data_IF_958692803932
#
_entry.id   IF_958692803932
#
_cell.length_a   1.000
_cell.length_b   1.000
_cell.length_c   1.000
_cell.angle_alpha   90.00
_cell.angle_beta   90.00
_cell.angle_gamma   90.00
#
_symmetry.space_group_name_H-M   'P 1'
#
loop_
_entity.id
_entity.type
_entity.pdbx_description
1 polymer ?
#
# COMPACT_ATOMS: atom_id res chain seq x y z
N UNK A 1 29.26 -0.25 -35.62
CA UNK A 1 29.75 -1.11 -34.25
C UNK A 1 29.20 -2.36 -34.24
N UNK A 2 29.40 -3.19 -34.30
CA UNK A 2 28.79 -4.66 -33.82
C UNK A 2 28.15 -4.20 -32.54
N UNK A 3 26.77 -4.88 -32.36
CA UNK A 3 26.09 -4.94 -31.48
C UNK A 3 26.37 -5.84 -30.44
N UNK A 4 26.93 -5.61 -29.03
CA UNK A 4 27.16 -7.11 -28.56
C UNK A 4 25.80 -7.17 -27.23
N UNK A 5 25.95 -8.05 -26.55
CA UNK A 5 24.90 -8.51 -25.63
C UNK A 5 24.71 -7.26 -24.60
N UNK A 6 25.25 -6.41 -24.11
CA UNK A 6 25.58 -5.15 -23.02
C UNK A 6 24.34 -4.13 -23.98
N UNK A 7 24.23 -3.92 -24.97
CA UNK A 7 24.28 -3.15 -25.79
C UNK A 7 22.71 -3.67 -26.31
N UNK A 8 22.21 -4.79 -26.45
CA UNK A 8 20.81 -5.36 -26.69
C UNK A 8 19.98 -5.37 -25.00
N UNK A 9 21.00 -5.75 -23.99
CA UNK A 9 20.30 -5.50 -23.05
C UNK A 9 19.86 -4.07 -22.21
N UNK A 10 20.72 -2.88 -22.87
CA UNK A 10 20.45 -1.93 -22.31
C UNK A 10 19.05 -1.21 -23.15
N UNK A 11 19.02 -1.69 -24.28
CA UNK A 11 17.75 -1.54 -25.43
C UNK A 11 16.71 -2.14 -25.12
N UNK A 12 16.57 -3.31 -24.28
CA UNK A 12 15.64 -3.86 -23.91
C UNK A 12 14.82 -3.38 -22.27
N UNK A 13 16.08 -3.03 -21.62
CA UNK A 13 15.80 -2.46 -20.68
C UNK A 13 15.37 -0.82 -20.35
N UNK A 14 15.56 -0.53 -21.60
CA UNK A 14 15.49 1.01 -21.52
C UNK A 14 13.73 1.22 -22.27
N UNK A 15 13.46 0.44 -22.87
CA UNK A 15 11.49 -0.44 -23.19
C UNK A 15 11.02 -0.63 -22.51
N UNK A 16 11.58 -1.39 -21.37
CA UNK A 16 11.09 -1.74 -20.28
C UNK A 16 10.30 -1.22 -19.11
N UNK A 17 11.41 0.04 -19.22
CA UNK A 17 11.33 0.96 -18.03
C UNK A 17 10.09 2.00 -18.34
N UNK A 18 10.20 2.17 -20.20
CA UNK A 18 8.66 2.85 -20.46
C UNK A 18 7.55 2.04 -20.81
N UNK A 19 7.44 0.60 -20.11
CA UNK A 19 6.52 -0.17 -20.05
C UNK A 19 6.14 -1.15 -21.64
N UNK A 20 7.08 -1.03 -22.48
CA UNK A 20 6.65 -1.06 -24.11
C UNK A 20 6.76 -2.64 -24.24
N UNK A 21 6.15 -3.87 -23.51
CA UNK A 21 6.34 -4.68 -23.52
C UNK A 21 6.57 -5.67 -24.96
N UNK A 22 5.67 -4.85 -26.14
CA UNK A 22 5.59 -5.56 -27.60
C UNK A 22 7.12 -5.33 -27.82
N UNK A 23 7.43 -3.98 -27.62
CA UNK A 23 8.64 -3.40 -28.27
C UNK A 23 10.35 -4.15 -27.75
N UNK A 24 10.40 -4.42 -26.21
CA UNK A 24 10.94 -5.24 -25.65
C UNK A 24 10.98 -6.53 -26.68
N UNK A 25 10.09 -7.68 -26.64
CA UNK A 25 10.12 -8.81 -27.35
C UNK A 25 10.27 -8.55 -28.83
N UNK A 26 9.92 -8.11 -29.42
CA UNK A 26 10.50 -7.26 -31.16
C UNK A 26 12.34 -7.30 -30.94
N UNK A 27 12.63 -6.28 -29.33
CA UNK A 27 14.23 -6.38 -29.55
C UNK A 27 14.60 -7.89 -29.14
N UNK A 28 14.26 -8.38 -28.17
CA UNK A 28 14.79 -9.81 -27.78
C UNK A 28 14.52 -10.99 -28.93
N UNK A 29 13.55 -10.59 -30.03
CA UNK A 29 13.68 -11.67 -31.01
C UNK A 29 14.87 -11.23 -32.08
N UNK A 30 14.75 -10.10 -32.16
CA UNK A 30 16.08 -9.50 -32.90
C UNK A 30 17.58 -10.10 -32.58
N UNK A 31 17.51 -9.99 -31.48
CA UNK A 31 18.76 -10.21 -30.16
C UNK A 31 19.07 -11.90 -30.34
N UNK A 32 18.24 -12.74 -30.75
CA UNK A 32 18.14 -14.22 -30.97
C UNK A 32 18.38 -14.38 -32.61
N UNK A 33 18.16 -13.91 -33.30
CA UNK A 33 18.13 -14.29 -34.73
C UNK A 33 19.44 -13.07 -35.09
N UNK A 34 20.26 -12.39 -34.64
CA UNK A 34 21.32 -12.28 -34.38
C UNK A 34 22.50 -13.01 -33.81
N UNK A 35 21.92 -14.18 -33.27
CA UNK A 35 22.64 -14.86 -32.71
C UNK A 35 23.41 -14.47 -31.21
N UNK A 36 23.17 -13.58 -30.85
CA UNK A 36 24.20 -13.00 -29.70
C UNK A 36 23.45 -13.54 -28.52
N UNK A 37 24.39 -13.89 -27.43
CA UNK A 37 24.31 -14.38 -26.12
C UNK A 37 22.98 -13.75 -25.65
N UNK A 38 22.30 -14.69 -25.36
CA UNK A 38 21.29 -13.96 -23.86
C UNK A 38 21.73 -14.32 -22.32
N UNK A 39 21.54 -13.55 -21.70
CA UNK A 39 21.73 -13.62 -20.34
C UNK A 39 20.63 -12.99 -19.24
N UNK A 40 20.98 -13.53 -18.21
CA UNK A 40 20.20 -13.30 -17.05
C UNK A 40 19.32 -11.40 -17.32
N UNK A 41 20.27 -10.66 -17.40
CA UNK A 41 20.40 -8.82 -17.97
C UNK A 41 19.24 -8.77 -18.47
N UNK A 42 18.61 -9.76 -19.61
CA UNK A 42 18.04 -10.06 -21.10
C UNK A 42 16.81 -10.41 -20.32
N UNK A 43 16.47 -11.23 -19.64
CA UNK A 43 15.29 -11.65 -19.39
C UNK A 43 14.71 -11.27 -18.39
N UNK A 44 14.99 -10.59 -16.99
CA UNK A 44 14.57 -9.70 -16.26
C UNK A 44 13.70 -8.81 -16.24
N UNK A 45 14.06 -7.99 -16.90
CA UNK A 45 13.63 -6.71 -17.77
C UNK A 45 11.80 -7.38 -18.87
N UNK A 46 12.23 -8.18 -19.44
CA UNK A 46 10.86 -9.06 -19.90
C UNK A 46 10.08 -9.50 -19.00
N UNK A 47 10.38 -10.28 -18.31
CA UNK A 47 9.60 -10.91 -16.89
C UNK A 47 8.89 -9.28 -15.99
N UNK A 48 9.81 -8.64 -15.71
CA UNK A 48 9.24 -7.66 -15.27
C UNK A 48 7.54 -7.02 -15.87
N UNK A 49 8.27 -7.14 -17.18
CA UNK A 49 6.61 -6.26 -17.33
C UNK A 49 5.06 -7.36 -17.53
N UNK A 50 5.22 -8.56 -17.29
CA UNK A 50 4.38 -9.50 -17.22
C UNK A 50 3.63 -10.09 -15.81
N UNK A 51 2.68 -8.69 -15.76
CA UNK A 51 1.66 -8.29 -14.68
C UNK A 51 0.39 -8.97 -14.67
N UNK A 52 -0.16 -9.13 -16.18
CA UNK A 52 -1.37 -9.84 -16.50
C UNK A 52 -1.62 -11.16 -16.82
N UNK A 53 -2.83 -11.46 -16.32
CA UNK A 53 -3.36 -12.97 -16.41
C UNK A 53 -3.18 -13.52 -17.76
N UNK A 54 -3.34 -12.42 -18.91
CA UNK A 54 -3.42 -12.75 -19.87
C UNK A 54 -1.87 -13.03 -20.70
N UNK A 55 -1.12 -12.79 -19.82
CA UNK A 55 -0.02 -12.66 -20.08
C UNK A 55 0.95 -14.32 -19.78
N UNK A 56 0.23 -14.97 -19.04
CA UNK A 56 0.76 -16.16 -18.48
C UNK A 56 1.53 -17.35 -19.72
N UNK A 57 0.69 -17.42 -20.90
CA UNK A 57 1.51 -17.80 -21.81
C UNK A 57 2.72 -17.58 -22.82
N UNK A 58 2.66 -16.02 -22.18
CA UNK A 58 4.08 -15.55 -22.47
C UNK A 58 5.42 -15.89 -21.23
N UNK A 59 4.44 -16.05 -20.24
CA UNK A 59 5.67 -15.73 -19.07
C UNK A 59 6.39 -17.20 -18.91
N UNK A 60 5.26 -18.57 -19.85
CA UNK A 60 5.71 -19.66 -20.00
C UNK A 60 6.25 -19.84 -20.59
N UNK A 61 6.80 -19.18 -21.83
CA UNK A 61 7.24 -19.35 -22.97
C UNK A 61 8.80 -19.00 -22.77
N UNK A 62 8.84 -17.67 -22.21
CA UNK A 62 10.29 -17.11 -21.34
C UNK A 62 10.57 -18.00 -20.57
N UNK A 63 9.88 -18.71 -19.82
CA UNK A 63 10.22 -19.63 -18.40
C UNK A 63 11.05 -20.90 -19.34
N UNK A 64 10.21 -21.18 -20.47
CA UNK A 64 10.88 -22.53 -20.80
C UNK A 64 12.14 -21.97 -21.68
N UNK A 65 12.89 -21.15 -22.11
CA UNK A 65 13.28 -20.14 -22.22
C UNK A 65 14.91 -20.39 -21.69
N UNK A 66 14.71 -19.81 -20.68
CA UNK A 66 15.24 -19.69 -19.66
C UNK A 66 15.66 -21.17 -19.03
N UNK A 67 15.08 -21.90 -18.95
CA UNK A 67 15.40 -23.45 -18.42
C UNK A 67 16.26 -24.33 -19.80
N UNK A 68 16.08 -23.54 -20.71
CA UNK A 68 16.80 -24.34 -22.30
C UNK A 68 17.94 -23.62 -22.20
N UNK A 69 18.23 -22.37 -21.54
CA UNK A 69 19.73 -22.16 -21.59
C UNK A 69 20.34 -21.75 -20.42
N UNK A 70 19.95 -22.97 -19.18
CA UNK A 70 20.70 -23.14 -18.40
C UNK A 70 20.54 -21.96 -17.48
N UNK A 71 19.77 -20.90 -17.35
CA UNK A 71 19.94 -19.73 -16.18
C UNK A 71 18.49 -19.65 -15.11
N UNK A 72 17.90 -20.79 -14.80
CA UNK A 72 17.31 -21.35 -14.10
C UNK A 72 17.93 -21.02 -12.74
N UNK A 73 19.11 -20.82 -12.43
CA UNK A 73 19.83 -21.09 -10.78
C UNK A 73 20.57 -19.64 -10.92
N UNK A 74 19.97 -18.67 -11.83
CA UNK A 74 20.20 -17.12 -11.59
C UNK A 74 19.67 -16.81 -10.69
N UNK A 75 19.81 -16.48 -9.98
CA UNK A 75 19.07 -15.21 -8.94
C UNK A 75 18.04 -14.42 -9.74
N UNK A 76 18.86 -13.33 -10.69
CA UNK A 76 17.92 -12.23 -10.64
C UNK A 76 16.73 -12.54 -11.51
N UNK A 77 17.28 -13.76 -12.52
CA UNK A 77 15.93 -14.46 -13.75
C UNK A 77 15.19 -15.21 -12.64
N UNK A 78 15.54 -16.01 -11.84
CA UNK A 78 14.97 -16.72 -10.96
C UNK A 78 13.56 -15.93 -10.24
N UNK A 79 13.94 -15.16 -9.29
CA UNK A 79 13.55 -14.26 -8.47
C UNK A 79 12.40 -13.10 -9.51
N UNK A 80 12.78 -12.73 -10.97
CA UNK A 80 11.75 -12.22 -11.41
C UNK A 80 10.70 -13.46 -12.28
N UNK A 81 11.12 -14.34 -12.40
CA UNK A 81 10.34 -15.75 -12.85
C UNK A 81 8.79 -15.67 -11.72
N UNK A 82 9.85 -15.89 -10.92
CA UNK A 82 8.69 -16.01 -9.10
C UNK A 82 7.48 -15.11 -9.49
N UNK A 83 7.91 -13.67 -9.35
CA UNK A 83 7.00 -12.26 -9.81
C UNK A 83 6.25 -12.59 -10.90
N UNK A 84 6.65 -12.83 -12.24
CA UNK A 84 5.92 -12.45 -13.07
C UNK A 84 4.86 -13.66 -13.17
N UNK A 85 4.73 -14.89 -12.64
CA UNK A 85 3.69 -16.12 -12.38
C UNK A 85 3.07 -15.48 -11.07
N UNK A 86 3.28 -15.06 -10.39
CA UNK A 86 2.91 -14.23 -9.38
C UNK A 86 2.04 -13.74 -9.58
N UNK A 87 2.32 -12.23 -10.17
CA UNK A 87 1.36 -10.97 -10.86
C UNK A 87 0.25 -11.67 -12.05
N UNK A 88 0.69 -13.09 -12.63
CA UNK A 88 -0.35 -13.62 -13.60
C UNK A 88 -1.37 -14.39 -12.89
N UNK A 89 -1.30 -14.44 -11.63
CA UNK A 89 -2.01 -15.43 -11.02
C UNK A 89 -2.09 -16.83 -10.83
N UNK A 90 -0.48 -17.24 -11.02
CA UNK A 90 -0.32 -18.64 -11.06
C UNK A 90 1.02 -19.12 -10.33
N UNK A 91 -0.01 -18.59 -8.64
CA UNK A 91 1.22 -18.87 -8.08
C UNK A 91 1.50 -20.62 -7.33
N UNK A 92 0.71 -21.69 -8.15
CA UNK A 92 1.10 -22.87 -7.89
C UNK A 92 2.42 -22.86 -8.91
N UNK A 93 2.63 -22.01 -10.35
CA UNK A 93 3.90 -22.08 -10.86
C UNK A 93 4.90 -21.78 -10.23
N UNK A 94 4.72 -20.51 -9.49
CA UNK A 94 5.83 -19.02 -8.64
C UNK A 94 5.96 -20.69 -7.50
N UNK A 95 5.49 -21.18 -7.15
CA UNK A 95 6.13 -22.22 -6.43
C UNK A 95 6.92 -22.87 -6.68
N UNK A 96 6.55 -23.69 -7.92
CA UNK A 96 7.26 -25.07 -8.75
C UNK A 96 8.63 -24.07 -8.98
N UNK A 97 8.62 -22.82 -9.53
CA UNK A 97 9.85 -22.63 -9.76
C UNK A 97 10.99 -22.32 -7.93
N UNK A 98 9.88 -21.66 -7.65
CA UNK A 98 10.74 -21.42 -6.15
C UNK A 98 11.41 -23.35 -5.42
N UNK A 99 10.74 -24.32 -5.53
CA UNK A 99 10.89 -25.80 -5.30
C UNK A 99 12.23 -26.06 -5.62
N UNK A 100 11.75 -25.96 -7.24
CA UNK A 100 13.11 -26.15 -8.06
C UNK A 100 14.75 -25.10 -7.78
N UNK A 101 14.39 -24.46 -6.99
CA UNK A 101 15.96 -23.54 -6.96
C UNK A 101 15.95 -24.46 -5.57
N UNK A 102 16.09 -24.96 -5.26
CA UNK A 102 16.32 -25.38 -3.46
C UNK A 102 18.34 -25.76 -4.01
N UNK A 103 18.46 -25.22 -2.64
CA UNK A 103 20.00 -24.66 -2.54
C UNK A 103 20.74 -23.37 -3.04
N UNK A 104 20.09 -22.60 -3.87
CA UNK A 104 20.64 -21.71 -4.72
C UNK A 104 19.95 -20.58 -4.17
N UNK A 105 18.64 -20.50 -3.45
CA UNK A 105 17.55 -19.70 -3.06
C UNK A 105 19.00 -18.41 -2.11
N UNK A 106 18.55 -16.92 -2.39
CA UNK A 106 18.97 -16.12 -1.74
C UNK A 106 17.60 -15.39 -1.07
N UNK A 107 18.26 -14.02 -0.15
CA UNK A 107 16.39 -14.06 0.52
C UNK A 107 15.88 -13.12 -0.23
N UNK A 108 16.63 -12.57 -1.78
CA UNK A 108 14.95 -12.08 -2.45
C UNK A 108 14.29 -13.24 -2.92
N UNK A 109 14.56 -14.24 -3.50
CA UNK A 109 13.83 -15.34 -3.64
C UNK A 109 13.03 -15.69 -2.97
N UNK A 110 13.40 -15.72 -1.70
CA UNK A 110 12.37 -16.13 -0.59
C UNK A 110 11.27 -14.70 -0.35
N UNK A 111 11.65 -13.67 -0.31
CA UNK A 111 10.96 -12.07 -0.25
C UNK A 111 10.03 -12.42 -1.39
N UNK A 112 10.21 -13.04 -2.65
CA UNK A 112 9.68 -12.85 -3.95
C UNK A 112 8.06 -14.28 -3.58
N UNK A 113 8.85 -15.31 -2.97
CA UNK A 113 7.93 -15.74 -2.79
C UNK A 113 6.85 -15.53 -1.97
N UNK A 114 7.38 -15.06 -0.53
CA UNK A 114 6.28 -14.05 0.68
C UNK A 114 5.69 -13.85 0.12
N UNK A 115 5.97 -12.68 -0.97
CA UNK A 115 5.04 -11.16 -1.33
C UNK A 115 3.91 -12.19 -2.31
N UNK A 116 4.34 -12.39 -3.52
CA UNK A 116 3.71 -13.56 -4.29
C UNK A 116 2.30 -14.12 -2.65
N UNK A 117 2.59 -15.02 -2.05
CA UNK A 117 1.78 -15.10 -0.95
C UNK A 117 1.04 -14.27 -0.49
N UNK A 118 1.70 -13.36 -0.14
CA UNK A 118 0.87 -12.50 0.79
C UNK A 118 -0.45 -11.61 -0.13
N UNK A 119 0.09 -11.50 -1.49
CA UNK A 119 -0.99 -10.20 -2.32
C UNK A 119 -1.88 -11.38 -2.99
N UNK A 120 -1.78 -12.61 -2.51
CA UNK A 120 -2.85 -13.69 -3.13
C UNK A 120 -3.74 -13.82 -2.04
N UNK A 121 -3.47 -13.45 -0.61
CA UNK A 121 -4.33 -13.55 0.15
C UNK A 121 -4.13 -15.45 1.14
N UNK A 122 -3.40 -15.97 0.63
CA UNK A 122 -2.23 -17.49 0.85
C UNK A 122 -1.64 -17.07 1.68
N UNK A 123 -2.01 -16.65 2.72
CA UNK A 123 -1.22 -16.41 4.27
C UNK A 123 -0.78 -17.46 5.27
N UNK A 124 -1.24 -18.49 5.09
CA UNK A 124 -0.71 -19.97 5.81
C UNK A 124 0.62 -20.20 5.37
N UNK A 125 0.21 -20.53 3.60
CA UNK A 125 1.51 -20.99 2.88
C UNK A 125 2.84 -19.44 2.93
N UNK A 126 2.62 -18.23 3.40
CA UNK A 126 3.43 -17.30 3.05
C UNK A 126 4.01 -17.71 4.78
N UNK A 127 3.48 -17.86 5.77
CA UNK A 127 3.54 -18.33 6.96
C UNK A 127 4.80 -19.35 6.86
N UNK A 128 4.48 -20.48 6.30
CA UNK A 128 4.71 -21.46 6.09
C UNK A 128 6.62 -21.36 5.63
N UNK A 129 6.62 -20.93 4.35
CA UNK A 129 7.62 -19.78 3.87
C UNK A 129 8.61 -19.16 5.11
N UNK A 130 8.00 -18.34 5.95
CA UNK A 130 8.63 -17.70 6.70
C UNK A 130 8.78 -18.73 8.07
N UNK A 131 8.79 -19.38 7.99
CA UNK A 131 8.98 -20.23 9.29
C UNK A 131 10.30 -21.59 8.83
N UNK A 132 10.20 -21.66 7.31
CA UNK A 132 11.18 -22.24 6.55
C UNK A 132 12.55 -21.36 6.93
N UNK A 133 12.45 -19.94 6.44
CA UNK A 133 13.24 -18.93 6.32
C UNK A 133 13.87 -18.91 7.60
N UNK A 134 12.99 -19.13 9.00
CA UNK A 134 14.07 -19.12 10.47
C UNK A 134 14.48 -20.51 10.62
N UNK A 135 13.64 -21.71 10.21
CA UNK A 135 14.35 -23.28 10.20
C UNK A 135 15.76 -23.22 10.29
N UNK A 136 16.17 -22.33 8.46
CA UNK A 136 17.60 -22.29 7.77
C UNK A 136 18.21 -21.19 8.53
N UNK A 137 17.87 -20.34 9.41
CA UNK A 137 18.46 -19.54 9.99
C UNK A 137 18.85 -18.16 9.34
N UNK A 138 18.13 -17.91 8.11
CA UNK A 138 18.16 -16.88 7.46
C UNK A 138 18.49 -15.58 8.26
N UNK A 139 19.10 -14.35 8.27
CA UNK A 139 19.39 -13.32 8.59
C UNK A 139 18.39 -12.49 7.87
N UNK A 140 17.11 -12.50 8.20
CA UNK A 140 15.97 -11.30 7.83
C UNK A 140 16.05 -10.03 7.86
N UNK A 141 15.49 -9.49 6.89
CA UNK A 141 15.80 -7.74 6.84
C UNK A 141 14.74 -7.12 7.76
N UNK A 142 14.44 -6.40 7.92
CA UNK A 142 12.83 -5.52 8.56
C UNK A 142 11.95 -5.18 7.66
N UNK A 143 12.43 -5.37 6.48
CA UNK A 143 11.50 -5.46 5.51
C UNK A 143 10.37 -6.79 5.18
N UNK A 144 11.25 -8.19 5.24
CA UNK A 144 10.72 -9.21 5.14
C UNK A 144 9.89 -9.61 6.13
N UNK A 145 10.18 -9.03 7.88
CA UNK A 145 9.62 -9.33 8.86
C UNK A 145 8.30 -8.20 9.38
N UNK A 146 8.05 -7.02 8.69
CA UNK A 146 7.83 -6.01 8.51
C UNK A 146 6.25 -6.38 7.04
N UNK A 147 6.72 -7.31 6.32
CA UNK A 147 5.56 -7.84 5.31
C UNK A 147 4.75 -9.01 5.97
N UNK A 148 5.49 -9.90 6.57
CA UNK A 148 4.65 -11.17 7.28
C UNK A 148 4.30 -10.62 8.42
N UNK A 149 4.27 -9.59 9.25
CA UNK A 149 3.44 -8.88 10.13
C UNK A 149 2.53 -8.52 10.06
N UNK A 150 2.73 -7.35 8.60
CA UNK A 150 1.48 -6.90 7.99
C UNK A 150 0.39 -7.27 7.95
N UNK A 151 0.56 -8.62 7.09
CA UNK A 151 -0.48 -9.67 6.80
C UNK A 151 -1.14 -10.28 7.92
N UNK A 152 -0.60 -10.35 9.29
CA UNK A 152 -1.46 -11.01 10.64
C UNK A 152 -2.18 -10.22 11.29
N UNK A 153 -2.90 -9.90 10.33
CA UNK A 153 -4.29 -8.63 11.14
C UNK A 153 -5.29 -9.50 11.59
N UNK A 154 -6.10 -10.52 10.50
CA UNK A 154 -7.34 -11.24 10.27
C UNK A 154 -7.44 -11.87 12.16
N UNK A 155 -8.53 -12.23 12.18
CA UNK A 155 -8.66 -13.29 13.99
C UNK A 155 -8.40 -14.84 13.46
N UNK A 156 -7.92 -15.18 12.78
CA UNK A 156 -7.06 -16.53 12.76
C UNK A 156 -5.75 -16.22 12.16
N UNK A 157 -4.87 -15.52 12.74
CA UNK A 157 -3.93 -15.34 12.21
C UNK A 157 -3.40 -14.45 13.41
N UNK A 158 -3.94 -13.85 14.57
CA UNK A 158 -3.59 -13.42 15.62
C UNK A 158 -2.89 -13.86 16.62
N UNK A 159 -3.22 -15.56 16.42
CA UNK A 159 -1.77 -16.22 17.18
C UNK A 159 -0.32 -16.21 16.48
N UNK A 160 -0.43 -16.19 15.05
CA UNK A 160 1.00 -15.94 14.28
C UNK A 160 1.23 -14.41 14.61
N UNK A 161 0.23 -13.40 14.32
CA UNK A 161 0.93 -12.10 14.81
C UNK A 161 2.30 -11.94 16.19
N UNK A 162 1.28 -12.78 17.54
CA UNK A 162 1.63 -12.63 18.14
C UNK A 162 3.04 -14.08 18.64
N UNK A 163 3.15 -14.17 17.88
CA UNK A 163 4.35 -15.26 18.11
C UNK A 163 5.53 -14.31 17.52
N UNK A 164 4.98 -13.81 16.31
CA UNK A 164 5.96 -12.40 15.52
C UNK A 164 6.12 -11.54 16.29
N UNK A 165 5.80 -11.03 17.07
CA UNK A 165 6.00 -10.12 17.81
C UNK A 165 6.82 -10.49 19.09
N UNK A 166 7.11 -11.72 20.06
CA UNK A 166 7.47 -12.61 20.40
C UNK A 166 9.10 -12.82 19.72
N UNK A 167 9.08 -12.97 18.72
CA UNK A 167 10.43 -13.12 17.43
C UNK A 167 10.70 -11.94 17.40
N UNK A 168 10.80 -10.62 17.61
CA UNK A 168 10.79 -9.37 17.24
C UNK A 168 11.51 -9.13 18.62
N UNK A 169 10.87 -9.67 19.41
CA UNK A 169 11.53 -8.99 20.95
C UNK A 169 12.86 -9.71 21.13
N UNK A 170 12.56 -11.25 20.99
CA UNK A 170 13.74 -12.52 21.36
C UNK A 170 15.13 -12.09 20.29
N UNK A 171 14.97 -10.82 19.10
CA UNK A 171 15.65 -10.43 18.21
C UNK A 171 16.34 -9.22 18.43
N UNK A 172 15.72 -9.09 19.74
CA UNK A 172 16.45 -7.28 19.97
C UNK A 172 16.14 -6.22 18.51
N UNK A 173 14.80 -6.56 17.93
CA UNK A 173 14.40 -5.35 16.57
C UNK A 173 13.44 -4.82 17.26
N UNK A 174 12.63 -4.76 18.55
CA UNK A 174 11.99 -3.63 18.89
C UNK A 174 12.30 -2.70 18.53
N UNK A 175 13.46 -1.77 18.43
CA UNK A 175 13.73 -0.50 18.38
C UNK A 175 13.86 -0.38 16.77
N UNK A 176 13.75 -1.55 15.60
CA UNK A 176 13.43 -1.56 14.45
C UNK A 176 12.21 -0.71 14.19
N UNK A 177 12.05 0.46 13.88
CA UNK A 177 11.23 0.98 13.62
C UNK A 177 9.67 0.75 12.70
N UNK A 178 10.42 0.26 11.77
CA UNK A 178 9.66 -0.86 10.61
C UNK A 178 8.94 -1.77 11.36
N UNK A 179 9.66 -2.72 11.78
CA UNK A 179 8.94 -3.89 12.41
C UNK A 179 7.56 -3.74 13.56
N UNK A 180 8.63 -2.56 14.02
CA UNK A 180 7.58 -1.78 15.47
C UNK A 180 6.11 -1.51 14.97
N UNK A 181 5.85 -0.34 13.61
CA UNK A 181 5.01 -0.02 12.96
C UNK A 181 4.49 -1.09 11.89
N UNK A 182 5.27 -2.00 11.65
CA UNK A 182 3.54 -3.17 11.56
C UNK A 182 3.59 -3.68 12.64
N UNK A 183 4.12 -4.15 13.38
CA UNK A 183 3.03 -4.50 15.03
C UNK A 183 2.21 -3.89 15.48
N UNK A 184 2.81 -2.53 15.39
CA UNK A 184 1.45 -1.45 15.72
C UNK A 184 0.12 -1.82 14.58
N UNK A 185 0.69 -1.55 13.73
CA UNK A 185 -0.68 -1.83 12.51
C UNK A 185 -1.44 -2.96 12.61
N UNK A 186 -0.62 -4.30 12.72
CA UNK A 186 -0.81 -5.60 12.83
C UNK A 186 -2.69 -5.47 13.94
N UNK A 187 -1.29 -4.98 15.12
CA UNK A 187 -2.54 -5.55 16.42
C UNK A 187 -3.47 -3.77 16.53
N UNK A 188 -3.47 -2.97 15.74
CA UNK A 188 -4.21 -2.06 15.47
C UNK A 188 -6.21 -2.19 14.16
N UNK A 189 -4.88 -2.95 13.22
CA UNK A 189 -6.41 -3.40 12.46
C UNK A 189 -7.24 -4.96 13.03
N UNK A 190 -6.38 -5.38 13.84
CA UNK A 190 -6.49 -6.50 14.53
C UNK A 190 -8.07 -6.20 15.64
N UNK A 191 -8.64 -6.74 16.15
CA UNK A 191 -10.18 -6.93 16.85
C UNK A 191 -9.75 -5.60 17.88
N UNK A 192 -10.08 -4.73 18.54
CA UNK A 192 -10.13 -3.77 19.32
C UNK A 192 -9.71 -4.06 20.51
N UNK A 193 -9.86 -5.24 21.35
CA UNK A 193 -9.11 -5.95 22.32
C UNK A 193 -7.70 -5.72 22.31
N UNK A 194 -6.99 -5.77 21.04
CA UNK A 194 -5.26 -5.34 20.77
C UNK A 194 -4.69 -4.16 20.84
N UNK A 195 -6.13 -3.31 20.53
CA UNK A 195 -5.16 -1.94 20.84
C UNK A 195 -4.10 -1.57 22.64
N UNK A 196 -4.15 -2.14 23.46
CA UNK A 196 -3.50 -2.14 24.22
C UNK A 196 -1.58 -2.59 24.26
N UNK A 197 -1.78 -3.91 22.79
CA UNK A 197 -0.47 -3.91 23.05
C UNK A 197 0.08 -3.32 21.48
N UNK A 198 -0.55 -2.82 20.58
CA UNK A 198 -0.23 -1.68 19.75
C UNK A 198 0.62 -0.14 20.51
N UNK A 199 -0.15 0.32 21.49
CA UNK A 199 0.00 1.19 22.37
C UNK A 199 1.18 0.95 23.13
N UNK A 200 1.31 -0.43 23.75
CA UNK A 200 2.82 -0.83 24.20
C UNK A 200 3.77 -0.71 23.31
N UNK A 201 4.06 -1.65 21.99
CA UNK A 201 4.96 -1.35 21.19
C UNK A 201 5.76 -0.12 20.61
N UNK A 202 4.05 1.02 20.63
CA UNK A 202 4.56 2.38 20.19
C UNK A 202 5.37 3.03 21.64
N UNK A 203 5.15 2.91 23.07
CA UNK A 203 6.21 3.66 23.88
C UNK A 203 7.05 2.30 24.20
N UNK A 204 7.83 1.39 23.39
CA UNK A 204 8.74 1.00 23.46
C UNK A 204 9.64 1.64 22.81
N UNK A 205 9.40 2.24 21.73
CA UNK A 205 10.00 2.15 20.21
C UNK A 205 11.07 3.94 20.79
N UNK A 206 12.18 3.61 21.17
CA UNK A 206 12.91 5.16 21.68
C UNK A 206 12.88 6.34 20.77
N UNK A 207 13.45 5.81 19.43
CA UNK A 207 12.70 7.38 18.44
C UNK A 207 12.17 6.57 17.55
N UNK A 208 11.12 7.35 17.40
CA UNK A 208 10.13 7.29 16.95
C UNK A 208 10.05 8.29 15.61
N UNK A 209 9.72 7.25 14.17
CA UNK A 209 9.58 8.24 13.32
C UNK A 209 8.37 8.75 12.91
N UNK A 210 8.01 9.94 11.56
CA UNK A 210 7.32 10.34 11.38
C UNK A 210 5.55 9.09 10.90
N UNK A 211 5.98 8.04 10.58
CA UNK A 211 5.15 6.78 10.22
C UNK A 211 5.01 6.01 11.53
N UNK A 212 5.69 6.34 12.40
CA UNK A 212 5.34 5.53 13.68
C UNK A 212 4.11 6.21 14.61
N UNK A 213 4.26 7.80 14.22
CA UNK A 213 3.21 8.74 15.07
C UNK A 213 2.13 8.44 13.47
N UNK A 214 2.27 8.62 12.77
CA UNK A 214 1.33 8.33 11.50
C UNK A 214 0.31 7.38 11.93
N UNK A 215 1.03 5.87 12.30
CA UNK A 215 0.46 4.50 12.34
C UNK A 215 -0.18 4.91 13.58
N UNK A 216 -0.09 5.04 14.39
CA UNK A 216 -0.43 5.20 15.66
C UNK A 216 -2.06 5.84 15.73
N UNK A 217 -1.80 6.93 15.08
CA UNK A 217 -2.34 8.16 14.90
C UNK A 217 -3.72 7.61 13.99
N UNK A 218 -3.79 7.03 12.87
CA UNK A 218 -4.41 6.51 12.03
C UNK A 218 -4.88 5.53 12.45
N UNK A 219 -4.54 4.45 13.02
CA UNK A 219 -4.92 3.37 13.53
C UNK A 219 -6.11 3.81 14.67
N UNK A 220 -5.71 4.14 15.53
CA UNK A 220 -6.66 4.75 16.83
C UNK A 220 -8.49 5.46 16.25
N UNK A 221 -8.01 6.34 15.48
CA UNK A 221 -8.88 7.25 14.75
C UNK A 221 -9.40 6.13 14.05
N UNK A 222 -9.36 4.99 13.27
CA UNK A 222 -10.16 4.10 12.33
C UNK A 222 -10.77 3.47 13.70
N UNK A 223 -10.53 3.17 14.83
CA UNK A 223 -10.90 2.21 15.96
C UNK A 223 -11.86 2.69 17.07
N UNK A 224 -12.30 3.75 16.47
CA UNK A 224 -13.51 4.56 17.47
C UNK A 224 -13.03 4.87 18.81
N UNK A 225 -11.46 4.97 18.57
CA UNK A 225 -11.04 5.74 20.05
C UNK A 225 -10.40 7.30 19.65
N UNK A 226 -10.87 7.80 19.24
CA UNK A 226 -10.62 9.28 18.25
C UNK A 226 -9.68 10.21 19.15
N UNK A 227 -10.63 10.41 20.89
CA UNK A 227 -9.90 11.09 21.99
C UNK A 227 -8.52 10.59 21.94
N UNK A 228 -8.34 9.13 22.11
CA UNK A 228 -6.36 8.98 22.14
C UNK A 228 -5.95 8.99 20.75
N UNK A 229 -6.04 9.09 19.65
CA UNK A 229 -5.85 9.67 18.90
C UNK A 229 -5.40 11.90 18.66
N UNK A 230 -6.63 11.96 19.40
CA UNK A 230 -6.04 13.56 19.66
C UNK A 230 -5.09 14.29 20.67
N UNK A 231 -4.79 12.83 21.74
CA UNK A 231 -4.06 12.93 23.01
C UNK A 231 -3.07 12.68 22.49
N UNK A 232 -2.51 11.69 21.74
CA UNK A 232 -1.30 11.25 20.77
C UNK A 232 -1.12 12.66 19.91
N UNK A 233 -1.65 13.27 18.86
CA UNK A 233 -1.82 14.68 18.49
C UNK A 233 -1.22 15.99 18.97
N UNK A 234 -2.39 16.17 20.56
CA UNK A 234 -1.30 16.85 21.35
C UNK A 234 -0.39 16.87 21.37
N UNK A 235 0.31 15.59 21.63
CA UNK A 235 1.80 15.01 22.19
C UNK A 235 2.52 15.69 21.28
N UNK A 236 2.62 15.05 19.58
CA UNK A 236 3.30 15.49 18.60
C UNK A 236 3.40 16.84 18.34
N UNK A 237 2.39 17.81 18.82
CA UNK A 237 2.63 19.29 18.94
C UNK A 237 3.53 19.51 19.96
N UNK A 238 3.27 19.21 20.60
CA UNK A 238 4.22 19.33 22.37
C UNK A 238 5.77 19.18 21.91
N UNK A 239 5.86 18.00 21.24
CA UNK A 239 6.93 17.46 20.62
C UNK A 239 7.64 18.22 19.55
N UNK A 240 7.09 19.60 19.25
CA UNK A 240 7.25 20.15 18.23
C UNK A 240 7.45 19.05 16.82
N UNK A 241 6.96 18.22 16.83
CA UNK A 241 6.88 17.41 15.59
C UNK A 241 6.83 17.91 13.96
N UNK A 242 7.26 17.74 12.87
CA UNK A 242 6.65 17.71 11.55
C UNK A 242 5.22 17.11 11.76
N UNK A 243 4.11 17.46 10.99
CA UNK A 243 2.89 17.07 10.36
C UNK A 243 2.78 17.15 9.20
N UNK A 244 2.19 15.73 8.59
CA UNK A 244 1.99 15.59 7.05
C UNK A 244 0.63 15.39 6.87
N UNK A 245 -0.22 15.48 5.46
CA UNK A 245 -1.55 15.31 5.11
C UNK A 245 -2.03 13.95 5.80
N UNK A 246 -1.27 12.93 6.28
CA UNK A 246 -1.67 11.63 7.23
C UNK A 246 -2.29 11.82 8.84
N UNK A 247 -1.14 12.94 9.34
CA UNK A 247 -1.40 13.44 10.58
C UNK A 247 -2.70 14.13 10.41
N UNK A 248 -3.08 15.36 9.00
CA UNK A 248 -4.28 15.53 9.48
C UNK A 248 -5.12 15.39 9.12
N UNK A 249 -5.31 14.43 8.76
CA UNK A 249 -6.08 13.65 7.98
C UNK A 249 -6.81 12.64 8.80
N UNK A 250 -6.05 12.05 9.64
CA UNK A 250 -6.47 11.42 11.10
C UNK A 250 -6.96 12.01 12.16
N UNK A 251 -6.16 13.53 12.31
CA UNK A 251 -6.72 14.37 13.74
C UNK A 251 -8.23 14.83 13.31
N UNK A 252 -8.56 15.54 11.74
CA UNK A 252 -9.50 15.95 11.65
C UNK A 252 -10.97 14.76 11.40
N UNK A 253 -10.50 13.82 11.21
CA UNK A 253 -11.50 12.81 11.09
C UNK A 253 -11.88 12.03 12.78
N UNK A 254 -10.84 12.31 13.57
CA UNK A 254 -11.19 12.05 15.13
C UNK A 254 -11.92 13.31 15.72
N UNK A 255 -11.42 14.50 15.20
CA UNK A 255 -12.79 15.08 15.26
C UNK A 255 -14.12 15.88 14.69
N UNK A 256 -14.56 14.85 13.42
CA UNK A 256 -15.42 14.55 13.26
C UNK A 256 -15.92 13.38 14.03
N UNK A 257 -15.25 12.55 14.29
CA UNK A 257 -16.06 11.32 14.92
C UNK A 257 -16.81 11.68 16.25
N UNK A 258 -16.27 12.70 17.44
CA UNK A 258 -16.54 13.55 18.63
C UNK A 258 -17.00 14.33 18.10
N UNK A 259 -17.47 15.09 17.19
CA UNK A 259 -18.10 16.31 17.08
C UNK A 259 -18.05 17.71 17.55
N UNK A 260 -16.39 17.58 17.77
CA UNK A 260 -15.86 18.46 18.44
C UNK A 260 -15.01 20.04 17.41
N UNK A 261 -16.07 20.30 16.95
CA UNK A 261 -16.13 21.79 16.20
C UNK A 261 -14.73 22.83 16.28
N UNK A 262 -15.05 23.03 17.94
CA UNK A 262 -13.82 23.91 17.74
C UNK A 262 -12.34 23.65 18.06
N UNK A 263 -12.17 22.47 18.17
CA UNK A 263 -10.88 21.37 18.02
C UNK A 263 -10.32 21.17 16.18
N UNK A 264 -11.45 21.06 15.80
CA UNK A 264 -11.73 21.33 14.21
C UNK A 264 -11.43 22.34 13.96
N UNK A 265 -11.52 23.71 13.66
CA UNK A 265 -11.08 24.91 13.22
C UNK A 265 -10.14 25.31 13.88
N UNK A 266 -9.62 24.92 14.99
CA UNK A 266 -8.06 24.76 14.97
C UNK A 266 -7.13 24.07 14.68
N UNK A 267 -7.53 23.18 13.98
CA UNK A 267 -6.53 22.13 13.44
C UNK A 267 -6.91 22.62 11.82
N UNK A 268 -8.24 22.73 11.42
CA UNK A 268 -8.08 23.49 9.71
C UNK A 268 -7.36 24.76 9.81
N UNK A 269 -7.22 25.61 10.85
CA UNK A 269 -6.10 27.18 10.93
C UNK A 269 -4.70 26.15 10.78
N UNK A 270 -4.19 25.35 11.40
CA UNK A 270 -2.96 24.71 11.33
C UNK A 270 -2.66 23.98 9.77
N UNK A 271 -3.78 22.96 9.01
CA UNK A 271 -3.94 23.10 8.18
C UNK A 271 -3.10 23.80 7.09
N UNK A 272 -3.65 24.97 7.35
CA UNK A 272 -3.79 26.24 6.04
C UNK A 272 -2.10 26.70 6.30
N UNK A 273 -1.98 27.17 7.88
CA UNK A 273 -0.88 27.30 8.05
C UNK A 273 0.66 26.72 7.44
N UNK A 274 0.54 25.41 7.63
CA UNK A 274 1.57 24.13 6.83
C UNK A 274 1.32 24.41 5.34
N UNK A 275 0.52 24.39 4.87
CA UNK A 275 0.29 24.25 3.50
C UNK A 275 -0.06 23.20 3.02
N UNK A 276 -1.01 22.71 3.72
CA UNK A 276 -1.93 21.02 3.17
C UNK A 276 -3.26 21.40 3.27
N UNK A 277 -3.59 22.56 2.71
CA UNK A 277 -5.28 23.25 2.39
C UNK A 277 -5.57 22.43 0.92
N UNK A 278 -4.66 22.38 0.53
CA UNK A 278 -4.59 22.37 -1.52
C UNK A 278 -4.26 20.54 -1.37
N UNK A 279 -3.87 19.39 -0.64
CA UNK A 279 -3.91 18.09 -0.14
C UNK A 279 -5.74 17.60 -0.11
N UNK A 280 -5.23 16.99 -1.61
CA UNK A 280 -6.79 15.89 -1.76
C UNK A 280 -7.96 15.59 -0.36
N UNK A 281 -6.97 14.94 0.25
CA UNK A 281 -6.79 14.20 1.44
C UNK A 281 -7.53 14.99 2.50
N UNK A 282 -6.68 15.80 2.95
CA UNK A 282 -7.05 16.68 4.17
C UNK A 282 -7.88 17.61 3.80
N UNK A 283 -8.24 18.43 2.60
CA UNK A 283 -9.46 19.05 1.80
C UNK A 283 -10.79 17.97 2.40
N UNK A 284 -10.77 16.69 1.95
CA UNK A 284 -12.23 15.47 2.07
C UNK A 284 -11.96 15.36 3.46
N UNK A 285 -11.20 15.76 4.39
CA UNK A 285 -11.23 15.31 5.94
C UNK A 285 -11.55 16.62 6.54
N UNK A 286 -11.51 17.37 5.76
CA UNK A 286 -12.15 18.86 6.25
C UNK A 286 -13.69 18.90 6.08
N UNK A 287 -14.00 18.70 4.75
CA UNK A 287 -15.20 18.63 4.46
C UNK A 287 -16.55 17.17 5.28
N UNK A 288 -15.88 16.35 5.86
CA UNK A 288 -16.20 15.75 6.28
C UNK A 288 -16.62 15.83 7.74
N UNK A 289 -15.10 16.32 8.59
CA UNK A 289 -15.13 17.32 9.96
C UNK A 289 -16.33 18.11 9.79
N UNK A 290 -16.42 19.37 9.39
CA UNK A 290 -17.53 20.45 9.37
C UNK A 290 -18.99 19.58 9.22
N UNK A 291 -18.82 18.84 7.96
CA UNK A 291 -20.46 18.23 7.91
C UNK A 291 -20.84 17.46 8.72
N UNK A 292 -20.01 16.86 9.84
CA UNK A 292 -20.17 15.95 10.80
C UNK A 292 -20.33 16.37 11.78
N UNK A 293 -20.00 17.93 12.33
CA UNK A 293 -20.07 18.63 13.48
C UNK A 293 -21.44 19.99 12.82
N UNK A 294 -22.33 19.58 11.82
CA UNK A 294 -22.95 20.17 11.24
C UNK A 294 -23.32 21.13 11.03
N UNK A 295 -21.96 22.07 10.22
CA UNK A 295 -22.24 23.45 9.34
C UNK A 295 -22.03 22.74 7.86
N UNK A 296 -22.91 22.77 7.50
CA UNK A 296 -22.81 22.28 6.12
C UNK A 296 -21.80 23.26 4.92
N UNK A 297 -22.40 24.20 5.56
CA UNK A 297 -21.70 25.71 5.19
C UNK A 297 -20.00 26.13 4.83
N UNK A 298 -19.72 25.71 6.29
CA UNK A 298 -18.11 25.40 6.37
C UNK A 298 -17.28 24.44 5.42
N UNK A 299 -18.45 23.51 5.58
CA UNK A 299 -17.89 21.97 4.54
C UNK A 299 -17.99 22.45 2.56
N UNK A 300 -18.82 23.67 2.37
CA UNK A 300 -18.77 23.91 1.24
C UNK A 300 -17.81 25.13 0.83
N UNK A 301 -17.88 25.62 1.65
CA UNK A 301 -16.24 26.60 2.01
C UNK A 301 -15.12 25.96 1.99
N UNK A 302 -14.59 24.74 2.34
CA UNK A 302 -13.34 23.84 2.49
C UNK A 302 -13.53 23.21 0.98
N UNK A 303 -14.68 22.75 0.75
CA UNK A 303 -14.66 22.35 -1.01
C UNK A 303 -14.26 23.31 -1.67
N UNK A 304 -14.96 24.43 -1.77
CA UNK A 304 -15.02 25.34 -2.31
C UNK A 304 -13.26 26.00 -2.78
N UNK A 305 -12.65 25.62 -1.64
CA UNK A 305 -11.13 26.19 -1.54
C UNK A 305 -10.24 25.17 -2.38
N UNK A 306 -10.90 23.67 -2.20
CA UNK A 306 -9.74 22.49 -2.74
C UNK A 306 -9.63 22.36 -4.53
N UNK A 307 -9.04 21.56 -5.37
CA UNK A 307 -8.87 21.68 -6.29
C UNK A 307 -9.67 20.86 -6.84
N UNK A 308 -10.11 21.20 -7.91
CA UNK A 308 -11.22 20.93 -8.61
C UNK A 308 -11.72 19.31 -9.57
N UNK A 309 -9.89 18.66 -9.46
CA UNK A 309 -9.87 17.85 -10.61
C UNK A 309 -9.68 16.43 -9.47
N UNK A 310 -9.95 16.30 -8.36
CA UNK A 310 -9.97 15.43 -7.85
C UNK A 310 -11.15 14.98 -7.25
N UNK A 311 -11.48 13.86 -7.80
CA UNK A 311 -13.01 12.20 -7.48
C UNK A 311 -13.09 12.50 -5.87
N UNK A 312 -12.42 12.36 -4.65
CA UNK A 312 -12.01 12.25 -3.47
C UNK A 312 -12.98 13.57 -3.18
N UNK A 313 -12.75 14.54 -3.20
CA UNK A 313 -13.40 16.47 -2.84
C UNK A 313 -14.63 15.96 -3.13
N UNK A 314 -15.01 15.53 -4.33
CA UNK A 314 -16.37 15.81 -4.84
C UNK A 314 -16.89 14.59 -4.02
N UNK A 315 -16.55 13.85 -4.22
CA UNK A 315 -17.31 12.55 -3.49
C UNK A 315 -17.81 12.86 -1.95
N UNK A 316 -17.08 13.09 -1.69
CA UNK A 316 -16.48 14.18 0.51
C UNK A 316 -18.30 15.18 0.71
N UNK A 317 -18.51 16.07 -0.60
CA UNK A 317 -19.29 16.65 -0.73
C UNK A 317 -20.78 16.31 -1.07
N UNK A 318 -20.72 15.85 -2.63
CA UNK A 318 -22.14 15.25 -2.92
C UNK A 318 -22.81 14.09 -0.90
N UNK A 319 -21.70 13.25 -0.70
CA UNK A 319 -22.36 12.64 0.63
C UNK A 319 -22.23 13.82 1.78
N UNK A 320 -21.48 14.27 1.81
CA UNK A 320 -21.97 15.14 2.92
C UNK A 320 -23.45 15.96 2.64
N UNK A 321 -23.93 16.30 1.67
CA UNK A 321 -25.13 17.15 1.28
C UNK A 321 -26.24 15.66 1.17
N UNK A 322 -26.00 14.84 1.01
CA UNK A 322 -27.00 13.53 0.74
C UNK A 322 -27.27 13.55 2.46
N UNK A 323 -26.48 12.94 3.27
CA UNK A 323 -26.38 12.93 5.03
C UNK A 323 -26.94 14.16 5.54
N UNK A 324 -27.39 15.14 5.24
CA UNK A 324 -27.75 16.24 5.63
C UNK A 324 -29.26 16.59 5.00
N UNK A 325 -30.11 15.48 4.40
CA UNK A 325 -30.99 15.73 4.11
C UNK A 325 -31.14 16.41 2.87
N UNK A 326 -29.97 16.44 2.28
CA UNK A 326 -29.87 17.78 1.12
C UNK A 326 -30.13 17.09 -0.33
N UNK A 327 -30.62 15.72 -0.87
CA UNK A 327 -30.20 14.94 -1.89
C UNK A 327 -30.28 15.61 -3.00
N UNK A 328 -30.90 16.52 -3.34
CA UNK A 328 -31.28 17.08 -4.38
C UNK A 328 -30.32 18.20 -4.87
N UNK A 329 -29.53 18.96 -4.03
CA UNK A 329 -28.61 19.74 -4.11
C UNK A 329 -27.07 18.44 -4.49
N UNK A 330 -26.84 17.23 -3.74
CA UNK A 330 -25.83 16.59 -3.95
C UNK A 330 -26.11 15.68 -5.43
N UNK A 331 -27.29 15.65 -5.89
CA UNK A 331 -27.37 15.26 -7.41
C UNK A 331 -27.18 16.14 -8.71
N UNK A 332 -27.34 17.57 -7.89
CA UNK A 332 -27.14 18.72 -8.90
C UNK A 332 -25.21 18.73 -9.03
N UNK A 333 -24.88 18.27 -7.34
CA UNK A 333 -23.36 18.64 -7.36
C UNK A 333 -22.83 17.20 -8.20
N UNK A 334 -23.41 16.35 -8.53
CA UNK A 334 -22.98 14.84 -9.12
C UNK A 334 -23.26 15.24 -10.88
N UNK A 335 -23.91 16.04 -11.34
CA UNK A 335 -23.85 16.24 -12.39
C UNK A 335 -23.27 17.47 -12.83
N UNK A 336 -22.92 18.30 -11.84
CA UNK A 336 -21.69 19.47 -12.24
C UNK A 336 -20.39 18.59 -12.05
N UNK A 337 -19.68 17.75 -11.41
CA UNK A 337 -19.01 16.54 -11.74
C UNK A 337 -18.64 15.75 -13.01
N UNK A 338 -20.34 15.76 -13.33
CA UNK A 338 -19.91 15.11 -14.77
C UNK A 338 -19.54 15.97 -15.93
N UNK A 339 -20.60 17.33 -16.05
CA UNK A 339 -19.96 18.16 -16.71
C UNK A 339 -18.57 18.75 -16.54
N UNK A 340 -17.68 18.76 -15.25
CA UNK A 340 -16.26 18.84 -15.61
C UNK A 340 -15.18 17.62 -16.11
N UNK A 341 -15.96 16.57 -16.25
CA UNK A 341 -15.03 15.61 -16.55
C UNK A 341 -14.09 14.84 -15.77
N UNK A 342 -14.61 14.99 -14.63
CA UNK A 342 -13.95 14.43 -13.51
C UNK A 342 -13.94 13.11 -13.23
N UNK A 343 -13.61 12.28 -13.27
CA UNK A 343 -13.40 10.67 -12.81
C UNK A 343 -13.97 10.21 -11.85
N UNK A 344 -15.30 9.58 -12.77
CA UNK A 344 -16.06 8.59 -11.58
C UNK A 344 -15.45 7.45 -11.59
N UNK A 345 -15.88 6.98 -9.96
CA UNK A 345 -15.65 5.62 -9.25
C UNK A 345 -16.89 5.31 -8.45
N UNK A 346 -16.09 4.12 -8.13
CA UNK A 346 -17.43 3.17 -7.17
C UNK A 346 -17.95 3.80 -6.16
N UNK A 347 -17.30 4.84 -5.93
CA UNK A 347 -17.82 5.52 -4.64
C UNK A 347 -18.51 7.05 -4.97
N UNK A 348 -18.18 7.52 -6.02
CA UNK A 348 -18.82 8.66 -6.56
C UNK A 348 -20.32 8.05 -6.73
N UNK A 349 -21.18 6.94 -6.96
CA UNK A 349 -22.15 6.26 -7.28
C UNK A 349 -22.79 5.90 -6.22
N UNK A 350 -22.10 5.14 -5.15
CA UNK A 350 -22.87 5.12 -3.77
C UNK A 350 -23.25 6.57 -3.36
N UNK A 351 -22.33 7.71 -3.59
CA UNK A 351 -22.31 9.15 -3.10
C UNK A 351 -24.10 9.35 -3.54
N UNK A 352 -24.30 8.95 -4.64
CA UNK A 352 -25.29 9.34 -5.76
C UNK A 352 -26.89 8.59 -5.01
N UNK A 353 -26.64 7.24 -4.68
CA UNK A 353 -27.47 6.71 -4.84
C UNK A 353 -28.41 6.78 -2.85
N UNK A 354 -26.81 7.54 -2.19
CA UNK A 354 -27.46 8.01 -0.88
C UNK A 354 -28.30 9.72 -1.24
N UNK A 355 -27.56 10.03 -1.93
CA UNK A 355 -28.68 11.33 -2.41
C UNK A 355 -29.81 10.74 -2.57
N UNK A 356 -30.11 10.19 -4.17
CA UNK A 356 -31.48 9.83 -3.95
C UNK A 356 -32.41 8.78 -3.24
N UNK A 357 -32.01 8.49 -1.50
CA UNK A 357 -32.69 8.09 -0.74
C UNK A 357 -33.24 9.20 0.13
N UNK A 358 -32.50 10.10 0.00
CA UNK A 358 -32.71 11.70 0.68
C UNK A 358 -33.85 12.68 -0.27
N UNK A 359 -34.67 12.18 -1.23
CA UNK A 359 -35.30 12.73 -2.18
C UNK A 359 -36.73 12.29 -1.97
#
# INVERSE_FOLDING_TARGET
QERNTVSWNALIGGYAEIGKLKRCIEVFMFMEEEGVRVDDATFAPLLALLYDAELYELTRQLHGKIMKRGLEHENTVLNATITAYAECGCIQDAKRVFDIADGYRDLVTWNSMLAAYLEHDLEESGFDVFLEMVRQRLEMDAYTLSSVISSCFRDSQQTLGKSLHGFVIKKGLEQVTQASNALISMYLKSNSQNVEDALKVFKHIDKKDLVSWNTILTGLSQNWLSENALRFFQQMHLDYLIFDQYTFSAVLRSCSDLATLQLGRQIHVLVVKSGFEGNEYVASALIFMYSKCGIIEDARESFEASHKDSSVTWNSIIFAYAQHGQGKIALDLFYFMTERRVKLDHVTFVAALTACSHI
#
